data_IF_887508287125
#
_entry.id   IF_887508287125
#
_cell.length_a   1.000
_cell.length_b   1.000
_cell.length_c   1.000
_cell.angle_alpha   90.00
_cell.angle_beta   90.00
_cell.angle_gamma   90.00
#
_symmetry.space_group_name_H-M   'P 1'
#
loop_
_entity.id
_entity.type
_entity.pdbx_description
1 polymer ?
#
# COMPACT_ATOMS: atom_id res chain seq x y z
N UNK A 1 -1.02 8.10 -4.19
CA UNK A 1 -2.64 8.09 -3.59
C UNK A 1 -3.51 7.02 -4.35
N UNK A 2 -4.04 6.10 -4.05
CA UNK A 2 -5.52 5.25 -4.71
C UNK A 2 -6.28 6.17 -3.61
N UNK A 3 -7.70 5.89 -4.81
CA UNK A 3 -8.68 6.29 -4.09
C UNK A 3 -9.78 5.42 -5.24
N UNK A 4 -10.79 4.75 -4.14
CA UNK A 4 -12.31 4.51 -4.63
C UNK A 4 -13.49 5.03 -4.53
N UNK A 5 -14.27 5.53 -4.98
CA UNK A 5 -15.77 5.88 -4.43
C UNK A 5 -15.92 4.75 -3.73
N UNK A 6 -16.92 4.88 -3.06
CA UNK A 6 -17.54 4.45 -2.02
C UNK A 6 -18.22 3.10 -2.65
N UNK A 7 -19.09 3.28 -2.95
CA UNK A 7 -19.91 2.14 -3.38
C UNK A 7 -18.95 0.96 -4.30
N UNK A 8 -17.57 1.31 -4.64
CA UNK A 8 -16.50 0.33 -5.33
C UNK A 8 -15.70 -0.54 -4.26
N UNK A 9 -15.81 -0.11 -2.93
CA UNK A 9 -14.74 -0.25 -1.75
C UNK A 9 -15.16 -1.74 -1.91
N UNK A 10 -14.28 -2.25 -1.07
CA UNK A 10 -14.57 -3.84 -0.06
C UNK A 10 -15.00 -5.05 -1.86
N UNK A 11 -14.90 -4.84 -2.82
CA UNK A 11 -14.69 -5.25 -4.01
C UNK A 11 -13.98 -5.85 -4.85
N UNK A 12 -12.49 -5.91 -4.12
CA UNK A 12 -11.82 -6.47 -4.35
C UNK A 12 -10.63 -5.18 -5.38
N UNK A 13 -11.41 -4.06 -6.19
CA UNK A 13 -10.31 -3.41 -7.05
C UNK A 13 -9.52 -2.89 -6.61
N UNK A 14 -8.91 -2.26 -4.94
CA UNK A 14 -7.97 -1.90 -4.55
C UNK A 14 -6.80 -2.81 -4.76
N UNK A 15 -6.95 -4.05 -4.47
CA UNK A 15 -6.02 -4.91 -4.66
C UNK A 15 -5.13 -5.15 -5.82
N UNK A 16 -6.79 -5.07 -7.10
CA UNK A 16 -6.28 -5.49 -8.41
C UNK A 16 -5.13 -4.25 -8.75
N UNK A 17 -5.85 -3.46 -8.53
CA UNK A 17 -5.03 -1.80 -8.86
C UNK A 17 -3.63 -1.73 -8.41
N UNK A 18 -3.63 -2.37 -7.20
CA UNK A 18 -2.16 -2.52 -6.35
C UNK A 18 -1.66 -3.57 -7.11
N UNK A 19 -1.86 -4.29 -7.74
CA UNK A 19 -1.12 -5.89 -7.97
C UNK A 19 -0.76 -5.45 -9.55
N UNK A 20 -1.76 -4.37 -10.07
CA UNK A 20 -0.94 -4.04 -11.56
C UNK A 20 -0.19 -3.03 -11.34
N UNK A 21 -0.24 -2.02 -10.82
CA UNK A 21 0.90 -1.28 -10.52
C UNK A 21 1.88 -1.82 -9.86
N UNK A 22 2.30 -2.75 -8.78
CA UNK A 22 3.20 -3.60 -8.49
C UNK A 22 3.82 -4.20 -10.13
N UNK A 23 3.20 -4.68 -10.72
CA UNK A 23 3.22 -5.41 -12.21
C UNK A 23 4.07 -4.83 -12.87
N UNK A 24 3.63 -3.36 -13.36
CA UNK A 24 4.55 -2.81 -13.86
C UNK A 24 5.93 -2.30 -13.47
N UNK A 25 5.89 -1.52 -12.31
CA UNK A 25 7.29 -1.74 -11.59
C UNK A 25 8.55 -2.36 -11.46
N UNK A 26 7.90 -3.84 -11.61
CA UNK A 26 8.72 -4.83 -11.67
C UNK A 26 9.20 -4.96 -13.32
N UNK A 27 8.24 -5.02 -14.08
CA UNK A 27 8.66 -5.01 -15.52
C UNK A 27 9.51 -3.21 -15.85
N UNK A 28 9.64 -2.34 -15.02
CA UNK A 28 10.42 -1.47 -14.91
C UNK A 28 11.95 -1.33 -14.18
N UNK A 29 12.20 -2.77 -13.52
CA UNK A 29 13.36 -3.06 -12.91
C UNK A 29 13.01 -2.22 -11.48
N UNK A 30 11.81 -1.94 -10.83
CA UNK A 30 12.01 -1.49 -9.53
C UNK A 30 12.07 -2.74 -7.95
N UNK A 31 12.62 -2.66 -7.70
CA UNK A 31 12.88 -3.69 -6.59
C UNK A 31 12.19 -3.28 -5.49
N UNK A 32 11.72 -1.86 -5.21
CA UNK A 32 10.81 -1.89 -3.61
C UNK A 32 10.07 -0.99 -4.17
N UNK A 33 8.47 -0.84 -3.48
CA UNK A 33 7.29 -0.45 -3.39
C UNK A 33 7.24 0.07 -2.14
N UNK A 34 6.89 1.76 -2.00
CA UNK A 34 7.06 2.83 -0.70
C UNK A 34 5.44 3.27 -0.60
N UNK A 35 4.86 3.31 0.16
CA UNK A 35 3.83 4.01 0.78
C UNK A 35 3.06 4.68 2.03
N UNK A 36 3.48 5.54 1.99
CA UNK A 36 3.04 6.70 3.27
C UNK A 36 1.26 6.53 3.41
N UNK A 37 0.45 5.90 4.25
CA UNK A 37 -0.75 5.93 4.54
C UNK A 37 -1.19 6.62 5.91
N UNK A 38 -2.00 7.54 6.32
CA UNK A 38 -2.63 7.67 7.46
C UNK A 38 -3.86 6.94 8.07
N UNK A 39 -4.13 6.45 9.46
CA UNK A 39 -4.76 5.88 9.86
C UNK A 39 -6.14 5.69 9.33
N UNK A 40 -7.00 7.00 8.84
CA UNK A 40 -8.11 6.63 7.99
C UNK A 40 -7.98 6.05 6.67
N UNK A 41 -6.88 6.00 6.23
CA UNK A 41 -6.53 5.18 4.79
C UNK A 41 -6.15 3.69 4.62
N UNK A 42 -6.20 2.96 5.85
CA UNK A 42 -6.51 1.99 6.34
C UNK A 42 -4.91 1.32 6.48
N UNK A 43 -3.97 1.38 7.23
CA UNK A 43 -2.13 0.62 7.16
C UNK A 43 -2.63 -0.78 6.84
N UNK A 44 -3.31 -1.74 7.44
CA UNK A 44 -4.10 -2.74 7.46
C UNK A 44 -4.46 -3.54 5.70
N UNK A 45 -4.67 -2.28 4.87
CA UNK A 45 -4.92 -2.30 3.50
C UNK A 45 -3.33 -3.46 3.07
N UNK A 46 -2.57 -2.75 3.05
CA UNK A 46 -1.10 -2.62 2.27
C UNK A 46 -0.36 -3.96 3.05
N UNK A 47 -0.87 -4.21 4.23
CA UNK A 47 0.02 -4.98 5.16
C UNK A 47 -0.64 -6.63 4.40
N UNK A 48 -2.17 -6.59 4.03
CA UNK A 48 -2.59 -7.93 3.45
C UNK A 48 -2.09 -8.21 1.91
N UNK A 49 -1.50 -6.63 1.38
CA UNK A 49 -0.83 -6.74 0.18
C UNK A 49 0.96 -7.22 0.47
N UNK A 50 1.21 -7.36 1.31
CA UNK A 50 2.53 -7.81 1.89
C UNK A 50 3.32 -7.15 2.01
N UNK A 51 3.19 -5.58 2.30
CA UNK A 51 3.85 -4.05 2.85
C UNK A 51 4.14 -4.54 4.03
N UNK A 52 5.39 -4.48 4.63
CA UNK A 52 6.12 -4.17 5.98
C UNK A 52 5.82 -2.90 6.27
N UNK A 53 5.49 -2.46 7.62
CA UNK A 53 5.69 -1.06 8.48
C UNK A 53 7.11 -1.01 8.39
N UNK A 54 7.98 0.37 8.17
CA UNK A 54 9.13 0.30 8.70
C UNK A 54 9.30 1.55 9.23
N UNK A 55 8.26 2.66 9.70
CA UNK A 55 8.11 4.16 10.19
C UNK A 55 6.67 4.11 10.67
N UNK A 56 6.64 4.95 11.86
CA UNK A 56 5.05 5.95 11.68
C UNK A 56 5.57 7.05 12.60
N UNK A 57 5.15 7.80 12.16
CA UNK A 57 4.80 9.80 12.78
C UNK A 57 3.36 9.72 12.85
N UNK A 58 3.60 10.22 14.48
CA UNK A 58 2.51 10.20 15.36
C UNK A 58 2.16 11.39 15.00
N UNK A 59 0.79 12.26 15.30
CA UNK A 59 0.69 13.87 15.21
C UNK A 59 1.22 14.77 14.35
N UNK A 60 0.92 14.06 13.08
CA UNK A 60 1.29 14.59 11.78
C UNK A 60 0.64 14.35 10.74
N UNK A 61 -0.69 15.11 10.48
CA UNK A 61 -0.86 16.38 11.42
C UNK A 61 -1.05 16.06 12.60
N UNK A 62 -1.84 17.13 13.50
CA UNK A 62 -2.43 16.78 14.67
C UNK A 62 -3.27 16.21 15.06
N UNK A 63 -3.29 14.74 15.66
CA UNK A 63 -4.53 14.04 15.32
C UNK A 63 -4.22 12.30 14.89
N UNK A 64 -3.52 12.72 13.87
CA UNK A 64 -3.52 11.99 12.69
C UNK A 64 -2.02 11.32 12.92
N UNK A 65 -1.93 9.91 12.79
CA UNK A 65 -0.49 8.94 12.50
C UNK A 65 -0.67 8.54 11.01
N UNK A 66 0.72 9.19 10.39
CA UNK A 66 1.35 8.89 8.98
C UNK A 66 1.86 7.19 9.56
N UNK A 67 1.57 5.99 8.54
CA UNK A 67 2.51 5.02 8.90
C UNK A 67 3.09 4.65 7.43
N UNK A 68 4.34 4.34 7.38
CA UNK A 68 5.02 4.35 6.45
C UNK A 68 5.73 2.49 5.82
N UNK A 69 5.12 2.21 5.34
CA UNK A 69 4.97 0.92 4.36
C UNK A 69 5.90 1.15 3.52
N UNK A 70 6.47 -0.52 3.13
CA UNK A 70 7.43 -1.02 1.80
C UNK A 70 7.26 -2.71 1.22
N UNK A 71 7.41 -2.53 0.45
CA UNK A 71 7.62 -4.20 0.05
C UNK A 71 8.44 -4.63 -1.04
N UNK A 72 9.21 -5.66 -0.95
CA UNK A 72 10.25 -5.70 -2.18
C UNK A 72 9.40 -6.54 -2.71
N UNK A 73 10.11 -5.96 -4.47
CA UNK A 73 9.15 -6.42 -5.17
C UNK A 73 10.09 -7.55 -6.00
N UNK A 74 10.96 -8.24 -5.57
CA UNK A 74 11.90 -9.24 -6.59
C UNK A 74 11.40 -10.59 -5.44
N UNK A 75 10.13 -10.30 -4.63
CA UNK A 75 10.22 -11.37 -3.84
C UNK A 75 8.99 -11.66 -4.66
N UNK A 76 8.52 -13.07 -5.12
CA UNK A 76 7.45 -13.68 -5.34
C UNK A 76 6.49 -14.26 -4.95
N UNK A 77 4.95 -13.81 -4.41
CA UNK A 77 4.24 -14.42 -3.24
C UNK A 77 3.92 -15.30 -4.19
N UNK A 78 3.69 -16.67 -3.15
CA UNK A 78 3.50 -17.56 -3.50
C UNK A 78 1.88 -17.63 -3.58
N UNK A 79 1.65 -18.59 -5.08
CA UNK A 79 0.32 -18.67 -5.42
C UNK A 79 -0.54 -19.55 -4.37
#
# INVERSE_FOLDING_TARGET
MIWLDEPLRRHGFGRQLMEEAEREARQRGCHYARVATSDFQAPAFYQKLGYSLYGTLENCPPGETVFYLWKNLDQHDPD
#
